data_IF_963884237695
#
_entry.id   IF_963884237695
#
_cell.length_a   1.000
_cell.length_b   1.000
_cell.length_c   1.000
_cell.angle_alpha   90.00
_cell.angle_beta   90.00
_cell.angle_gamma   90.00
#
_symmetry.space_group_name_H-M   'P 1'
#
loop_
_entity.id
_entity.type
_entity.pdbx_description
1 polymer ?
#
# COMPACT_ATOMS: atom_id res chain seq x y z
N UNK A 1 18.81 4.25 -23.34
CA UNK A 1 19.61 3.69 -22.70
C UNK A 1 19.04 2.69 -21.13
N UNK A 2 19.79 1.59 -21.25
CA UNK A 2 18.72 1.00 -19.77
C UNK A 2 19.28 1.59 -18.76
N UNK A 3 18.59 2.04 -17.77
CA UNK A 3 18.87 1.85 -16.80
C UNK A 3 19.81 1.19 -15.77
N UNK A 4 21.00 1.52 -14.86
CA UNK A 4 21.49 0.98 -14.04
C UNK A 4 20.72 0.90 -13.17
N UNK A 5 20.36 -0.35 -12.12
CA UNK A 5 19.77 -0.37 -11.21
C UNK A 5 20.39 0.07 -9.65
N UNK A 6 19.74 0.94 -8.83
CA UNK A 6 20.43 1.56 -7.82
C UNK A 6 20.18 0.99 -6.63
N UNK A 7 21.31 1.28 -5.97
CA UNK A 7 21.87 -0.06 -4.78
C UNK A 7 21.21 0.90 -4.01
N UNK A 8 19.98 1.55 -3.26
CA UNK A 8 20.15 2.21 -1.94
C UNK A 8 20.70 1.70 -0.37
N UNK A 9 21.97 3.05 -0.40
CA UNK A 9 22.89 2.47 1.35
C UNK A 9 21.76 3.02 2.40
N UNK A 10 21.65 2.41 3.18
CA UNK A 10 20.93 2.52 4.49
C UNK A 10 21.58 3.71 5.36
N UNK A 11 20.74 4.45 5.26
CA UNK A 11 21.11 5.84 6.28
C UNK A 11 20.40 5.71 8.00
N UNK A 12 20.99 6.28 9.15
CA UNK A 12 20.20 6.37 10.42
C UNK A 12 20.66 7.97 10.57
N UNK A 13 19.29 8.39 11.69
CA UNK A 13 19.12 8.97 11.90
C UNK A 13 17.37 9.45 11.79
N UNK A 14 17.29 11.18 12.57
CA UNK A 14 16.36 11.34 12.78
C UNK A 14 14.76 11.55 12.13
N UNK A 15 14.63 11.67 11.20
CA UNK A 15 14.44 11.96 9.59
C UNK A 15 14.09 10.45 9.60
N UNK A 16 15.25 9.70 9.51
CA UNK A 16 14.91 8.28 9.01
C UNK A 16 14.09 7.40 9.59
N UNK A 17 14.13 7.57 11.17
CA UNK A 17 13.03 7.13 12.50
C UNK A 17 11.53 7.53 12.30
N UNK A 18 11.83 8.89 11.75
CA UNK A 18 10.36 9.58 11.57
C UNK A 18 9.43 9.09 10.02
N UNK A 19 10.12 8.45 9.69
CA UNK A 19 9.92 8.03 7.87
C UNK A 19 9.28 6.45 7.72
N UNK A 20 10.24 5.29 8.74
CA UNK A 20 9.50 4.60 9.90
C UNK A 20 8.60 4.46 10.35
N UNK A 21 8.33 5.74 11.39
CA UNK A 21 6.88 5.41 12.00
C UNK A 21 6.17 5.77 11.08
N UNK A 22 5.98 6.84 10.13
CA UNK A 22 4.97 7.11 9.29
C UNK A 22 4.43 6.39 8.38
N UNK A 23 5.52 5.60 8.10
CA UNK A 23 5.35 4.66 7.00
C UNK A 23 4.78 3.04 8.00
N UNK A 24 5.25 3.01 9.14
CA UNK A 24 4.64 1.54 10.26
C UNK A 24 2.90 2.63 9.99
N UNK A 25 2.66 3.48 10.70
CA UNK A 25 1.38 4.03 10.57
C UNK A 25 0.49 4.13 9.65
N UNK A 26 1.03 4.41 8.53
CA UNK A 26 -0.06 4.62 7.26
C UNK A 26 -0.41 2.83 7.21
N UNK A 27 0.49 2.44 6.87
CA UNK A 27 0.54 1.19 6.71
C UNK A 27 -0.23 0.16 7.46
N UNK A 28 -0.33 0.35 8.68
CA UNK A 28 -1.28 -0.08 10.55
C UNK A 28 -2.61 0.35 9.69
N UNK A 29 -2.80 1.83 9.87
CA UNK A 29 -4.00 2.08 9.61
C UNK A 29 -4.70 1.64 8.11
N UNK A 30 -4.23 1.32 6.61
CA UNK A 30 -4.47 1.03 5.66
C UNK A 30 -4.80 -0.57 5.89
N UNK A 31 -4.06 -1.54 6.30
CA UNK A 31 -4.47 -2.72 6.52
C UNK A 31 -5.57 -3.00 7.86
N UNK A 32 -5.07 -2.14 8.58
CA UNK A 32 -6.09 -2.60 9.72
C UNK A 32 -7.68 -1.90 9.78
N UNK A 33 -7.78 -0.83 9.41
CA UNK A 33 -9.04 -0.17 9.06
C UNK A 33 -10.32 -1.35 8.26
N UNK A 34 -9.91 -1.70 8.13
CA UNK A 34 -10.77 -2.90 6.92
C UNK A 34 -11.73 -3.33 8.08
N UNK A 35 -10.70 -3.98 9.02
CA UNK A 35 -10.87 -5.01 10.18
C UNK A 35 -11.66 -4.61 11.50
N UNK A 36 -12.02 -2.75 11.63
CA UNK A 36 -12.85 -2.53 12.72
C UNK A 36 -13.64 -2.87 12.38
N UNK A 37 -14.44 -3.24 13.71
CA UNK A 37 -15.51 -3.56 13.76
C UNK A 37 -16.27 -1.97 14.29
N UNK A 38 -17.41 -1.78 13.51
CA UNK A 38 -18.04 -0.45 14.66
C UNK A 38 -19.81 -0.63 14.66
N UNK A 39 -20.36 -0.86 15.82
CA UNK A 39 -21.77 -0.93 15.50
C UNK A 39 -22.54 0.45 15.46
N UNK A 40 -23.99 0.27 15.05
CA UNK A 40 -24.63 1.21 14.09
C UNK A 40 -25.77 1.19 14.49
N UNK A 41 -26.05 -0.12 15.39
CA UNK A 41 -27.43 -0.89 15.49
C UNK A 41 -28.16 -1.32 14.71
N UNK A 42 -29.31 -2.03 14.66
CA UNK A 42 -29.61 -3.67 13.96
C UNK A 42 -29.56 -3.03 12.25
N UNK A 43 -29.49 -4.06 11.70
CA UNK A 43 -29.19 -4.00 10.25
C UNK A 43 -28.45 -3.41 9.13
N UNK A 44 -27.44 -2.70 10.00
CA UNK A 44 -26.23 -1.56 9.45
C UNK A 44 -24.99 -2.57 9.57
N UNK A 45 -24.51 -2.49 8.41
CA UNK A 45 -22.72 -3.10 8.07
C UNK A 45 -21.98 -2.34 9.52
N UNK A 46 -21.85 -3.76 10.12
CA UNK A 46 -20.72 -3.55 11.03
C UNK A 46 -18.97 -3.02 10.80
N UNK A 47 -19.06 -3.04 9.86
CA UNK A 47 -17.77 -2.40 9.60
C UNK A 47 -17.37 -1.09 9.27
N UNK A 48 -16.62 -0.83 10.63
CA UNK A 48 -16.19 0.65 10.50
C UNK A 48 -16.14 1.68 9.49
N UNK A 49 -15.15 1.29 7.90
CA UNK A 49 -15.14 2.32 7.34
C UNK A 49 -15.53 0.96 6.19
N UNK A 50 -16.79 1.69 5.08
CA UNK A 50 -17.35 0.73 3.93
C UNK A 50 -17.60 1.53 3.32
N UNK A 51 -17.30 1.39 1.42
CA UNK A 51 -17.84 2.34 0.43
C UNK A 51 -18.99 0.97 0.06
N UNK A 52 -20.08 1.34 0.57
CA UNK A 52 -21.22 0.12 -0.32
C UNK A 52 -21.94 0.89 -1.01
N UNK A 53 -20.85 0.17 -2.35
CA UNK A 53 -21.57 0.92 -3.75
C UNK A 53 -22.75 0.25 -4.31
N UNK A 54 -23.50 -0.71 -3.49
CA UNK A 54 -24.61 -1.07 -3.79
C UNK A 54 -25.75 -0.75 -3.38
N UNK A 55 -26.06 0.15 -2.26
CA UNK A 55 -26.62 1.09 -1.38
C UNK A 55 -26.07 2.38 -1.92
N UNK A 56 -25.61 2.77 -2.54
CA UNK A 56 -25.07 3.97 -2.38
C UNK A 56 -24.66 5.04 -1.69
N UNK A 57 -24.38 3.78 -0.31
CA UNK A 57 -23.88 4.83 1.01
C UNK A 57 -22.23 4.56 1.17
N UNK A 58 -21.63 5.44 2.12
CA UNK A 58 -20.62 5.61 2.29
C UNK A 58 -20.29 5.50 4.25
N UNK A 59 -19.86 4.74 4.82
CA UNK A 59 -20.00 4.50 5.92
C UNK A 59 -18.40 4.62 6.71
N UNK A 60 -18.79 6.25 7.91
CA UNK A 60 -17.22 6.48 8.35
C UNK A 60 -17.63 6.19 10.27
N UNK A 61 -17.13 5.05 10.52
CA UNK A 61 -17.54 4.91 12.01
C UNK A 61 -18.97 4.92 12.33
N UNK A 62 -19.65 6.28 12.99
CA UNK A 62 -21.08 6.07 12.99
C UNK A 62 -21.37 6.92 11.95
N UNK A 63 -20.63 7.49 11.23
CA UNK A 63 -21.16 8.70 10.16
C UNK A 63 -21.35 7.79 8.42
N UNK A 64 -22.97 7.80 8.50
CA UNK A 64 -23.39 7.45 7.08
C UNK A 64 -23.26 8.74 6.75
N UNK A 65 -22.98 8.39 4.59
CA UNK A 65 -22.59 9.89 4.22
C UNK A 65 -23.41 9.19 2.83
N UNK A 66 -24.40 10.15 2.53
CA UNK A 66 -25.52 9.95 1.47
C UNK A 66 -24.76 11.00 0.04
N UNK A 67 -25.02 10.07 -1.09
CA UNK A 67 -24.72 10.46 -2.68
C UNK A 67 -24.91 12.25 -2.76
N UNK A 68 -25.76 12.45 -1.93
CA UNK A 68 -26.01 14.09 -2.38
C UNK A 68 -24.96 15.01 -0.85
N UNK A 69 -24.34 13.99 -0.08
CA UNK A 69 -23.11 14.96 0.91
C UNK A 69 -22.31 14.86 0.35
N UNK A 70 -21.97 13.78 -0.40
CA UNK A 70 -20.78 13.94 -1.06
C UNK A 70 -20.02 15.46 -1.68
N UNK A 71 -20.91 16.47 -1.68
CA UNK A 71 -20.42 17.55 -1.55
C UNK A 71 -18.95 17.99 -0.01
N UNK A 72 -19.72 17.52 0.46
CA UNK A 72 -19.09 17.68 2.01
C UNK A 72 -17.31 17.02 1.67
N UNK A 73 -17.24 16.27 1.29
CA UNK A 73 -16.03 14.88 0.99
C UNK A 73 -15.53 15.99 -0.04
N UNK A 74 -15.57 15.99 -1.29
CA UNK A 74 -15.33 16.73 -2.35
C UNK A 74 -15.20 18.35 -2.02
N UNK A 75 -14.95 19.04 -0.52
CA UNK A 75 -14.36 20.02 -0.21
C UNK A 75 -13.77 19.66 0.30
N UNK A 76 -13.28 18.53 1.38
CA UNK A 76 -12.70 18.25 2.22
C UNK A 76 -11.59 17.60 1.18
N UNK A 77 -11.44 17.28 0.10
CA UNK A 77 -10.39 16.60 -1.12
C UNK A 77 -10.09 18.05 -2.03
N UNK A 78 -10.90 19.20 -2.13
CA UNK A 78 -10.06 20.18 -2.63
C UNK A 78 -9.62 20.77 -1.64
N UNK A 79 -10.04 21.28 -0.30
CA UNK A 79 -9.06 21.40 0.89
C UNK A 79 -7.81 20.89 0.98
N UNK A 80 -7.64 19.56 0.58
CA UNK A 80 -6.28 18.46 1.00
C UNK A 80 -5.47 19.53 -0.22
N UNK A 81 -6.16 18.91 -1.38
CA UNK A 81 -4.76 19.42 -2.77
C UNK A 81 -4.36 20.57 -2.21
N UNK A 82 -5.17 21.94 -2.17
CA UNK A 82 -4.76 23.05 -2.20
C UNK A 82 -3.69 22.90 -0.59
N UNK A 83 -4.11 22.32 0.17
CA UNK A 83 -2.73 22.16 1.45
C UNK A 83 -1.95 21.31 0.67
N UNK A 84 -1.89 20.30 0.29
CA UNK A 84 -0.78 19.86 -0.34
C UNK A 84 -0.20 20.33 -1.40
N UNK A 85 -0.47 21.61 -2.19
CA UNK A 85 -0.10 22.51 -2.72
C UNK A 85 0.99 23.31 -2.01
N UNK A 86 0.07 23.92 -0.80
CA UNK A 86 0.92 24.70 -0.31
C UNK A 86 1.99 24.25 0.15
N UNK A 87 2.09 23.15 1.00
CA UNK A 87 3.40 22.19 1.52
C UNK A 87 4.03 22.42 0.35
N UNK A 88 4.18 21.72 -0.19
CA UNK A 88 4.94 21.67 -1.46
C UNK A 88 5.67 22.82 -1.44
N UNK A 89 4.62 24.26 -2.11
CA UNK A 89 5.77 25.42 -2.01
C UNK A 89 6.61 25.97 -1.15
N UNK A 90 5.96 25.68 -0.38
CA UNK A 90 6.62 26.06 1.74
C UNK A 90 8.16 24.87 1.50
N UNK A 91 7.57 23.77 1.82
CA UNK A 91 8.70 22.59 2.09
C UNK A 91 9.43 21.50 0.86
N UNK A 92 9.29 22.11 -0.24
CA UNK A 92 9.38 21.25 -1.35
C UNK A 92 8.68 20.00 -1.64
N UNK A 93 9.21 19.07 -1.44
CA UNK A 93 9.11 17.51 -1.70
C UNK A 93 8.83 16.75 -0.68
N UNK A 94 8.30 17.03 0.68
CA UNK A 94 8.32 16.36 1.66
C UNK A 94 6.95 15.38 1.86
N UNK A 95 6.17 15.86 1.03
CA UNK A 95 4.90 14.49 0.90
C UNK A 95 5.23 13.45 0.24
N UNK A 96 5.96 13.81 -1.00
CA UNK A 96 7.05 12.72 -1.99
C UNK A 96 7.90 11.96 -0.98
N UNK A 97 8.50 12.45 -0.02
CA UNK A 97 9.63 11.85 0.57
C UNK A 97 8.67 11.05 1.83
N UNK A 98 7.93 11.45 2.30
CA UNK A 98 7.81 10.86 3.55
C UNK A 98 6.07 10.14 3.64
N UNK A 99 4.59 10.54 3.16
CA UNK A 99 3.68 10.37 2.68
C UNK A 99 3.28 9.70 1.49
N UNK A 100 4.10 9.89 0.55
CA UNK A 100 3.26 9.58 -1.02
C UNK A 100 3.10 8.13 -0.60
N UNK A 101 1.85 7.29 -1.35
CA UNK A 101 1.96 6.06 -1.44
C UNK A 101 2.96 5.34 -2.03
N UNK A 102 3.34 5.99 -3.03
CA UNK A 102 4.15 5.14 -3.73
C UNK A 102 6.03 5.00 -2.94
N UNK A 103 6.06 5.90 -2.20
CA UNK A 103 6.99 6.10 -1.39
C UNK A 103 7.18 4.60 -0.35
N UNK A 104 5.64 4.74 0.62
CA UNK A 104 6.09 3.54 1.75
C UNK A 104 5.75 2.92 1.25
N UNK A 105 5.29 2.22 0.08
CA UNK A 105 5.58 0.53 -0.45
C UNK A 105 6.82 0.44 -1.05
N UNK A 106 7.55 1.04 -2.20
CA UNK A 106 8.86 0.98 -2.08
C UNK A 106 9.79 1.60 -1.01
N UNK A 107 9.80 1.89 -0.09
CA UNK A 107 10.41 1.62 1.03
C UNK A 107 10.38 0.05 2.12
N UNK A 108 9.12 -0.32 1.86
CA UNK A 108 8.88 -1.48 2.52
C UNK A 108 9.40 -2.49 1.93
N UNK A 109 9.61 -2.52 0.26
CA UNK A 109 9.75 -3.68 -0.57
C UNK A 109 11.69 -3.70 -0.53
N UNK A 110 12.11 -2.19 -0.49
CA UNK A 110 13.39 -2.25 -0.20
C UNK A 110 14.29 -2.65 1.07
N UNK A 111 13.30 -2.33 2.60
CA UNK A 111 13.31 -3.42 3.79
C UNK A 111 12.89 -4.77 3.63
N UNK A 112 12.13 -5.34 2.48
CA UNK A 112 12.07 -6.71 2.12
C UNK A 112 13.69 -7.27 1.74
N UNK A 113 14.02 -6.40 0.70
CA UNK A 113 15.20 -6.79 -0.26
C UNK A 113 16.44 -6.71 0.92
N UNK A 114 16.83 -5.98 1.90
CA UNK A 114 17.70 -5.75 2.95
C UNK A 114 17.79 -6.95 3.63
N UNK A 115 16.37 -7.64 3.67
CA UNK A 115 15.61 -8.36 4.45
C UNK A 115 16.65 -9.98 4.45
N UNK A 116 16.79 -10.06 2.83
CA UNK A 116 17.00 -11.01 2.19
C UNK A 116 18.13 -11.31 1.58
N UNK A 117 18.45 -10.00 0.73
CA UNK A 117 20.01 -9.89 0.09
C UNK A 117 20.97 -9.15 1.11
N UNK A 118 20.65 -8.21 2.16
CA UNK A 118 21.42 -7.47 3.01
C UNK A 118 21.83 -6.19 2.21
N UNK A 119 23.10 -5.81 2.51
CA UNK A 119 23.40 -4.41 2.62
C UNK A 119 23.69 -4.48 0.69
N UNK A 120 24.26 -2.58 0.85
CA UNK A 120 24.17 -2.58 -0.61
C UNK A 120 25.78 -2.92 -1.53
N UNK A 121 26.28 -3.48 -0.28
CA UNK A 121 27.97 -4.30 -0.73
C UNK A 121 27.24 -5.35 -1.03
N UNK A 122 26.62 -6.22 -0.19
CA UNK A 122 26.29 -7.89 0.15
C UNK A 122 25.23 -8.00 -1.47
N UNK A 123 24.21 -7.09 -1.83
CA UNK A 123 23.47 -6.98 -3.17
C UNK A 123 24.55 -6.85 -4.45
N UNK A 124 25.52 -6.12 -3.91
CA UNK A 124 26.31 -5.99 -5.35
C UNK A 124 27.02 -7.31 -5.78
N UNK A 125 27.57 -7.46 -4.40
CA UNK A 125 28.05 -8.92 -5.14
C UNK A 125 27.60 -10.27 -4.74
N UNK A 126 26.38 -10.16 -4.56
CA UNK A 126 25.24 -11.20 -4.58
C UNK A 126 24.84 -11.14 -6.52
N UNK A 127 24.57 -10.12 -6.91
CA UNK A 127 24.45 -9.93 -8.45
C UNK A 127 25.44 -10.53 -9.18
N UNK A 128 26.73 -9.96 -9.17
CA UNK A 128 27.43 -10.37 -9.64
C UNK A 128 28.13 -12.03 -9.35
N UNK A 129 27.44 -12.53 -8.24
CA UNK A 129 28.29 -14.03 -8.28
C UNK A 129 27.17 -14.84 -9.42
N UNK A 130 28.02 -15.80 -9.61
CA UNK A 130 27.15 -17.18 -10.57
C UNK A 130 26.10 -17.98 -9.78
N UNK A 131 24.99 -18.07 -10.45
CA UNK A 131 23.58 -18.93 -10.03
C UNK A 131 24.43 -19.82 -9.08
N UNK A 132 23.46 -19.91 -7.57
CA UNK A 132 23.71 -20.78 -6.61
C UNK A 132 22.61 -21.06 -6.02
N UNK A 133 21.97 -21.83 -5.67
CA UNK A 133 21.32 -22.18 -4.26
C UNK A 133 20.99 -20.99 -3.43
N UNK A 134 21.85 -20.56 -2.99
CA UNK A 134 21.80 -19.34 -1.79
C UNK A 134 21.29 -18.24 -2.79
N UNK A 135 21.82 -18.01 -3.82
CA UNK A 135 21.23 -16.84 -4.84
C UNK A 135 19.87 -17.34 -5.12
N UNK A 136 19.36 -18.35 -5.56
CA UNK A 136 18.14 -18.54 -5.91
C UNK A 136 17.23 -18.37 -4.42
N UNK A 137 17.58 -18.98 -3.97
CA UNK A 137 16.66 -18.89 -2.49
C UNK A 137 16.37 -17.37 -1.94
N UNK A 138 17.77 -16.76 -2.26
CA UNK A 138 17.35 -14.93 -1.56
C UNK A 138 16.72 -14.30 -2.85
N UNK A 139 16.82 -14.29 -3.99
CA UNK A 139 16.11 -14.06 -4.68
C UNK A 139 14.81 -14.00 -4.94
N UNK A 140 14.08 -15.03 -4.71
CA UNK A 140 13.19 -16.25 -4.96
C UNK A 140 12.31 -15.75 -3.71
N UNK A 141 12.68 -15.73 -2.72
CA UNK A 141 12.42 -15.30 -1.29
C UNK A 141 11.61 -14.20 -1.13
N UNK A 142 12.55 -13.24 -1.99
CA UNK A 142 11.89 -11.42 -2.05
C UNK A 142 11.17 -11.53 -2.71
N UNK A 143 11.23 -12.03 -3.41
CA UNK A 143 10.00 -11.59 -4.78
C UNK A 143 8.69 -12.32 -4.13
N UNK A 144 9.24 -13.52 -3.64
CA UNK A 144 7.56 -14.42 -2.58
C UNK A 144 6.88 -13.24 -1.60
N UNK A 145 7.69 -12.67 -0.72
CA UNK A 145 7.33 -11.74 -0.24
C UNK A 145 7.03 -10.56 -0.64
N UNK A 146 7.54 -9.78 -1.69
CA UNK A 146 7.08 -8.88 -2.41
C UNK A 146 5.51 -9.02 -3.06
N UNK A 147 5.70 -10.59 -3.62
CA UNK A 147 3.85 -10.76 -4.30
C UNK A 147 3.00 -10.97 -2.91
N UNK A 148 3.18 -11.15 -1.75
CA UNK A 148 2.75 -11.74 -0.87
C UNK A 148 1.63 -10.11 -0.28
N UNK A 149 3.16 -8.81 -0.27
CA UNK A 149 2.75 -7.70 0.38
C UNK A 149 1.60 -6.75 -0.94
N UNK A 150 2.04 -7.31 -1.83
CA UNK A 150 1.02 -7.02 -3.48
C UNK A 150 -0.22 -7.39 -3.02
N UNK A 151 -0.38 -8.98 -2.98
CA UNK A 151 -1.94 -9.33 -2.49
C UNK A 151 -2.19 -8.79 -1.68
N UNK A 152 -1.91 -8.66 -0.24
CA UNK A 152 -2.20 -8.29 1.01
C UNK A 152 -2.76 -6.87 0.52
N UNK A 153 -1.76 -5.96 -0.50
CA UNK A 153 -2.49 -4.46 -0.30
C UNK A 153 -3.96 -4.20 -1.73
N UNK A 154 -3.64 -5.30 -2.50
CA UNK A 154 -4.70 -5.49 -3.07
C UNK A 154 -5.80 -5.84 -2.78
N UNK A 155 -5.88 -6.82 -2.01
CA UNK A 155 -6.96 -7.56 -0.66
C UNK A 155 -7.24 -6.44 0.38
N UNK A 156 -6.53 -5.38 0.69
CA UNK A 156 -7.10 -4.73 1.48
C UNK A 156 -7.53 -3.66 1.09
N UNK A 157 -7.57 -3.17 -0.47
CA UNK A 157 -8.28 -2.27 -0.66
C UNK A 157 -9.89 -2.97 -0.93
N UNK A 158 -9.99 -4.06 -1.39
CA UNK A 158 -10.82 -4.23 -1.71
C UNK A 158 -11.88 -4.66 -0.54
N UNK A 159 -11.41 -4.94 0.60
CA UNK A 159 -12.30 -5.14 1.80
C UNK A 159 -12.85 -3.63 2.32
N UNK A 160 -12.18 -2.35 1.76
CA UNK A 160 -12.86 -1.18 1.86
C UNK A 160 -14.67 -1.25 1.16
N UNK A 161 -14.41 -2.20 -0.04
CA UNK A 161 -15.64 -1.92 -0.62
C UNK A 161 -16.58 -3.30 0.18
N UNK A 162 -16.32 -4.24 0.47
CA UNK A 162 -17.06 -5.20 0.86
C UNK A 162 -17.07 -5.60 2.56
N UNK A 163 -17.63 -6.16 3.14
CA UNK A 163 -17.20 -6.64 4.61
C UNK A 163 -15.67 -7.43 4.38
N UNK A 164 -14.78 -7.05 5.49
CA UNK A 164 -13.84 -7.35 5.22
C UNK A 164 -13.59 -9.04 5.45
N UNK A 165 -14.42 -9.79 6.43
CA UNK A 165 -14.14 -11.79 7.35
C UNK A 165 -14.98 -11.97 6.18
N UNK A 166 -16.14 -11.51 5.08
CA UNK A 166 -16.60 -12.21 4.92
C UNK A 166 -16.02 -12.22 3.04
N UNK A 167 -15.71 -11.55 2.78
CA UNK A 167 -15.15 -11.20 1.56
C UNK A 167 -13.86 -12.06 1.57
N UNK A 168 -12.65 -11.98 2.70
CA UNK A 168 -11.58 -13.02 2.71
C UNK A 168 -12.25 -14.51 3.12
N UNK A 169 -13.38 -15.11 3.55
CA UNK A 169 -13.72 -16.58 3.12
C UNK A 169 -13.74 -16.93 1.49
N UNK A 170 -14.78 -15.77 1.07
CA UNK A 170 -15.30 -16.30 -0.35
C UNK A 170 -14.20 -16.00 -1.22
N UNK A 171 -13.10 -15.14 -0.65
CA UNK A 171 -11.75 -15.57 -1.86
C UNK A 171 -11.15 -16.31 -1.62
N UNK A 172 -11.05 -17.39 -0.47
CA UNK A 172 -10.48 -18.64 -0.66
C UNK A 172 -11.44 -19.67 -0.93
N UNK A 173 -12.72 -19.71 -0.41
CA UNK A 173 -13.87 -20.56 -1.19
C UNK A 173 -14.10 -20.20 -2.81
N UNK A 174 -13.76 -19.59 -3.60
CA UNK A 174 -13.70 -19.60 -4.72
C UNK A 174 -15.34 -18.91 -4.87
N UNK A 175 -15.73 -18.36 -4.41
CA UNK A 175 -17.19 -17.93 -4.46
C UNK A 175 -16.96 -16.51 -3.98
N UNK A 176 -15.78 -15.70 -3.95
CA UNK A 176 -16.20 -14.01 -4.41
C UNK A 176 -16.28 -13.78 -6.28
N UNK A 177 -16.74 -12.45 -5.88
CA UNK A 177 -17.23 -11.91 -7.35
C UNK A 177 -16.03 -11.58 -8.51
N UNK A 178 -16.45 -11.93 -9.49
CA UNK A 178 -15.28 -11.91 -10.59
C UNK A 178 -14.31 -10.75 -10.28
N UNK A 179 -14.93 -9.38 -9.68
CA UNK A 179 -14.57 -8.21 -9.70
C UNK A 179 -13.84 -7.94 -8.53
N UNK A 180 -13.71 -8.71 -7.83
CA UNK A 180 -12.97 -8.60 -6.26
C UNK A 180 -11.59 -9.50 -7.00
N UNK A 181 -11.79 -10.79 -7.71
CA UNK A 181 -10.59 -11.49 -7.81
C UNK A 181 -9.89 -10.28 -9.27
N UNK A 182 -10.38 -9.94 -10.19
CA UNK A 182 -9.93 -8.82 -10.84
C UNK A 182 -9.17 -7.52 -10.46
N UNK A 183 -10.09 -6.96 -9.49
CA UNK A 183 -9.36 -6.08 -8.81
C UNK A 183 -8.30 -6.47 -7.74
N UNK A 184 -8.29 -7.48 -7.18
CA UNK A 184 -6.73 -7.81 -6.38
C UNK A 184 -5.60 -8.58 -7.65
N UNK A 185 -5.93 -8.96 -8.41
CA UNK A 185 -5.19 -9.26 -9.85
C UNK A 185 -4.16 -7.81 -9.93
N UNK A 186 -5.39 -7.12 -10.62
CA UNK A 186 -4.50 -5.63 -11.02
C UNK A 186 -3.85 -4.81 -10.16
N UNK A 187 -4.38 -5.00 -8.66
CA UNK A 187 -3.87 -3.77 -7.92
C UNK A 187 -2.42 -4.76 -7.80
N UNK A 188 -2.20 -6.17 -7.36
CA UNK A 188 -1.04 -6.92 -6.98
C UNK A 188 -0.23 -6.76 -8.15
N UNK A 189 -0.56 -6.62 -9.00
CA UNK A 189 0.35 -6.61 -10.57
C UNK A 189 0.76 -5.40 -10.60
N UNK A 190 0.29 -4.12 -10.47
CA UNK A 190 0.40 -2.79 -10.44
C UNK A 190 1.09 -2.34 -9.71
N UNK A 191 1.26 -3.13 -7.98
CA UNK A 191 2.04 -2.74 -6.68
C UNK A 191 3.02 -3.35 -6.73
N UNK A 192 3.15 -4.94 -6.96
CA UNK A 192 4.44 -5.50 -7.35
C UNK A 192 5.51 -4.96 -8.40
N UNK A 193 4.74 -4.42 -9.94
CA UNK A 193 5.52 -3.63 -10.93
C UNK A 193 6.10 -2.10 -9.96
N UNK A 194 5.00 -1.20 -9.56
CA UNK A 194 5.56 -0.33 -9.46
C UNK A 194 6.66 0.22 -8.49
N UNK A 195 6.51 -0.68 -7.06
CA UNK A 195 6.92 -0.44 -6.35
C UNK A 195 8.34 -0.96 -6.35
N UNK A 196 8.77 -2.37 -6.61
CA UNK A 196 9.35 -3.79 -7.30
C UNK A 196 10.65 -3.22 -8.02
N UNK A 197 9.91 -3.08 -9.31
CA UNK A 197 10.43 -2.67 -10.65
C UNK A 197 10.63 -1.50 -11.18
N UNK A 198 9.49 -1.00 -11.17
CA UNK A 198 9.39 0.78 -11.86
C UNK A 198 10.02 1.79 -10.46
N UNK A 199 10.30 1.95 -9.93
CA UNK A 199 10.61 2.39 -8.51
C UNK A 199 11.27 4.10 -8.91
N UNK A 200 12.21 3.81 -9.61
CA UNK A 200 12.80 4.83 -10.02
C UNK A 200 12.49 5.84 -11.11
N UNK A 201 11.13 5.58 -12.22
CA UNK A 201 10.82 5.65 -12.94
C UNK A 201 9.38 6.40 -12.72
N UNK A 202 9.17 6.28 -11.53
CA UNK A 202 7.49 6.36 -10.97
C UNK A 202 8.16 8.10 -10.09
N UNK A 203 9.05 7.57 -9.60
CA UNK A 203 9.62 9.09 -8.75
C UNK A 203 10.65 9.59 -9.05
N UNK A 204 11.00 10.19 -10.25
CA UNK A 204 12.23 11.34 -10.86
C UNK A 204 11.87 12.76 -10.15
#
# INVERSE_FOLDING_TARGET
QARVQIYPKLVHGWFRSLKWVGMAIMLGIYYGVPWLRWDRGLGQPDQAVLVDVANGRFYLFAYEFWPQEVIFITGLLILAALGLFLVTALFGRVWCGYACPQTIWTDLFILVERAFEGDRSARIRLDKSPWSLDKAWRKGGKHLVWLLIAAATGGAWIFYFHDAPTLLGQLFTGEAPLVAYAFLALLTFTTYTLAGTMREQVCT
#
